data_IF_776941420549
#
_entry.id   IF_776941420549
#
_cell.length_a   1.000
_cell.length_b   1.000
_cell.length_c   1.000
_cell.angle_alpha   90.00
_cell.angle_beta   90.00
_cell.angle_gamma   90.00
#
_symmetry.space_group_name_H-M   'P 1'
#
loop_
_entity.id
_entity.type
_entity.pdbx_description
1 polymer ?
#
# COMPACT_ATOMS: atom_id res chain seq x y z
N UNK A 1 -6.62 -0.49 2.43
CA UNK A 1 -4.84 -0.76 3.34
C UNK A 1 -4.27 -1.03 2.35
N UNK A 2 -2.80 -0.70 2.84
CA UNK A 2 -1.71 -0.88 1.52
C UNK A 2 -1.45 -2.02 0.78
N UNK A 3 -1.59 -2.41 -0.43
CA UNK A 3 -1.18 -3.65 -0.82
C UNK A 3 -0.20 -3.58 -0.87
N UNK A 4 0.67 -4.78 -0.39
CA UNK A 4 2.24 -5.18 -1.18
C UNK A 4 2.22 -6.05 -1.72
N UNK A 5 3.19 -6.13 -2.18
CA UNK A 5 3.53 -7.89 -2.74
C UNK A 5 5.51 -8.02 -2.97
N UNK A 6 5.81 -9.23 -2.32
CA UNK A 6 7.49 -9.40 -2.10
C UNK A 6 8.12 -9.54 -3.05
N UNK A 7 8.78 -8.71 -2.80
CA UNK A 7 10.38 -8.61 -3.90
C UNK A 7 10.82 -10.22 -4.36
N UNK A 8 11.07 -10.18 -5.65
CA UNK A 8 12.26 -11.15 -5.79
C UNK A 8 13.18 -11.65 -4.93
N UNK A 9 13.90 -12.81 -4.53
CA UNK A 9 14.76 -13.02 -3.37
C UNK A 9 16.20 -13.09 -4.21
N UNK A 10 16.09 -12.53 -5.55
CA UNK A 10 17.23 -12.35 -6.12
C UNK A 10 17.27 -10.50 -5.85
N UNK A 11 16.28 -9.78 -6.02
CA UNK A 11 16.46 -8.44 -5.76
C UNK A 11 17.14 -8.05 -4.03
N UNK A 12 16.42 -8.87 -3.31
CA UNK A 12 16.56 -9.16 -1.88
C UNK A 12 18.36 -9.19 -1.52
N UNK A 13 18.52 -10.21 -2.21
CA UNK A 13 20.09 -10.57 -1.65
C UNK A 13 20.72 -9.45 -2.63
N UNK A 14 20.55 -9.07 -3.62
CA UNK A 14 21.30 -8.10 -4.35
C UNK A 14 21.56 -6.47 -2.92
N UNK A 15 20.43 -6.71 -2.52
CA UNK A 15 20.74 -5.19 -1.69
C UNK A 15 21.67 -5.65 -0.22
N UNK A 16 21.06 -6.73 0.21
CA UNK A 16 21.74 -7.08 1.07
C UNK A 16 23.62 -7.01 0.83
N UNK A 17 24.06 -7.41 -0.57
CA UNK A 17 24.99 -7.45 -0.92
C UNK A 17 26.28 -8.70 0.28
N UNK A 18 27.40 -8.11 0.78
CA UNK A 18 28.57 -8.74 1.63
C UNK A 18 28.13 -8.55 2.97
N UNK A 19 27.07 -7.77 3.21
CA UNK A 19 26.66 -7.82 4.55
C UNK A 19 26.74 -9.09 5.38
N UNK A 20 27.22 -8.91 6.50
CA UNK A 20 27.40 -10.78 7.26
C UNK A 20 25.77 -10.65 8.24
N UNK A 21 25.54 -9.69 8.49
CA UNK A 21 24.63 -9.63 9.96
C UNK A 21 23.65 -8.79 9.36
N UNK A 22 22.26 -9.89 9.49
CA UNK A 22 21.02 -9.20 9.30
C UNK A 22 19.93 -8.65 10.33
N UNK A 23 19.53 -7.57 10.29
CA UNK A 23 18.39 -7.33 11.15
C UNK A 23 16.94 -7.80 10.16
N UNK A 24 15.64 -8.11 10.78
CA UNK A 24 14.30 -8.07 9.91
C UNK A 24 13.33 -7.67 10.55
N UNK A 25 13.22 -6.61 10.55
CA UNK A 25 11.54 -5.71 10.89
C UNK A 25 10.36 -5.89 10.11
N UNK A 26 9.68 -6.63 10.35
CA UNK A 26 8.31 -7.00 10.22
C UNK A 26 7.04 -5.88 10.58
N UNK A 27 6.20 -6.00 9.79
CA UNK A 27 4.76 -5.20 9.89
C UNK A 27 3.45 -5.77 10.14
N UNK A 28 3.05 -5.46 11.46
CA UNK A 28 1.79 -6.65 12.13
C UNK A 28 0.45 -6.31 11.44
N UNK A 29 0.28 -5.13 10.34
CA UNK A 29 -0.86 -4.96 10.03
C UNK A 29 -0.69 -5.13 8.32
N UNK A 30 -1.31 -4.07 7.22
CA UNK A 30 -0.88 -4.23 6.05
C UNK A 30 -0.24 -4.84 5.38
N UNK A 31 0.81 -5.35 5.79
CA UNK A 31 2.02 -6.25 4.96
C UNK A 31 1.71 -7.62 5.66
N UNK A 32 1.19 -7.99 6.98
CA UNK A 32 0.85 -9.28 7.53
C UNK A 32 -0.86 -9.84 7.06
N UNK A 33 -1.46 -8.68 6.63
CA UNK A 33 -2.62 -9.50 6.06
C UNK A 33 -2.06 -9.50 4.20
N UNK A 34 -1.25 -9.09 3.51
CA UNK A 34 -0.50 -9.17 2.72
C UNK A 34 -0.11 -10.67 2.53
N UNK A 35 0.43 -11.43 3.31
CA UNK A 35 1.19 -12.44 3.59
C UNK A 35 2.76 -12.02 3.23
N UNK A 36 2.85 -10.80 3.30
CA UNK A 36 4.65 -9.86 2.79
C UNK A 36 5.12 -9.90 4.26
N UNK A 37 4.97 -9.23 5.23
CA UNK A 37 5.57 -9.19 6.69
C UNK A 37 5.19 -9.30 7.94
N UNK A 38 4.66 -10.79 8.15
CA UNK A 38 4.28 -11.15 9.34
C UNK A 38 5.13 -12.24 10.21
N UNK A 39 5.31 -13.07 10.74
CA UNK A 39 5.68 -13.65 11.25
C UNK A 39 6.34 -15.18 10.61
N UNK A 40 5.48 -15.88 9.81
CA UNK A 40 5.41 -16.77 8.66
C UNK A 40 6.65 -16.02 7.79
N UNK A 41 6.85 -15.05 7.11
CA UNK A 41 7.43 -14.56 6.28
C UNK A 41 8.71 -14.03 6.99
N UNK A 42 8.89 -13.63 7.89
CA UNK A 42 10.13 -13.65 8.81
C UNK A 42 10.88 -14.48 9.19
N UNK A 43 10.17 -16.07 9.45
CA UNK A 43 10.78 -17.37 9.11
C UNK A 43 11.07 -17.90 8.15
N UNK A 44 10.06 -17.68 6.92
CA UNK A 44 10.85 -17.99 5.75
C UNK A 44 11.97 -17.01 5.29
N UNK A 45 11.90 -15.59 5.03
CA UNK A 45 13.19 -14.95 4.81
C UNK A 45 14.74 -15.57 5.60
N UNK A 46 14.09 -15.58 7.10
CA UNK A 46 15.52 -16.16 8.00
C UNK A 46 16.20 -17.19 7.24
N UNK A 47 15.08 -18.66 6.76
CA UNK A 47 15.61 -19.53 6.69
C UNK A 47 16.58 -19.40 5.40
N UNK A 48 15.99 -18.47 4.10
CA UNK A 48 16.60 -17.87 3.23
C UNK A 48 18.14 -17.41 3.45
N UNK A 49 18.04 -16.79 4.00
CA UNK A 49 19.25 -15.50 4.17
C UNK A 49 20.14 -16.42 5.58
N UNK A 50 20.08 -17.63 6.34
CA UNK A 50 21.43 -18.61 6.87
C UNK A 50 21.30 -19.47 5.86
N UNK A 51 20.84 -20.00 4.77
CA UNK A 51 21.23 -20.72 4.01
C UNK A 51 22.48 -20.03 3.05
N UNK A 52 21.89 -18.45 2.66
CA UNK A 52 23.14 -18.38 1.91
C UNK A 52 24.23 -17.74 2.53
N UNK A 53 24.39 -17.81 4.08
CA UNK A 53 25.98 -17.74 4.89
C UNK A 53 25.15 -16.46 5.51
N UNK A 54 24.35 -15.80 5.62
CA UNK A 54 23.77 -14.15 6.61
C UNK A 54 23.65 -15.05 7.88
N UNK A 55 24.17 -14.25 8.85
CA UNK A 55 23.46 -14.00 9.93
C UNK A 55 22.64 -13.40 10.61
N UNK A 56 21.32 -13.91 10.72
CA UNK A 56 19.83 -12.96 11.33
C UNK A 56 20.22 -12.62 12.62
N UNK A 57 20.77 -11.36 12.96
CA UNK A 57 21.18 -11.32 14.57
C UNK A 57 20.14 -10.76 15.69
N UNK A 58 18.93 -9.85 14.97
CA UNK A 58 17.60 -9.87 15.50
C UNK A 58 16.25 -9.64 14.35
N UNK A 59 15.30 -9.83 14.97
CA UNK A 59 13.81 -9.79 14.51
C UNK A 59 13.25 -9.14 15.56
N UNK A 60 12.28 -8.13 14.85
CA UNK A 60 11.10 -7.77 15.55
C UNK A 60 9.64 -7.79 14.78
N UNK A 61 8.63 -7.30 14.71
CA UNK A 61 7.25 -7.01 14.38
C UNK A 61 6.83 -5.87 15.25
N UNK A 62 6.72 -4.91 14.36
CA UNK A 62 6.07 -3.36 14.58
C UNK A 62 4.39 -3.56 14.10
N UNK A 63 3.75 -3.59 15.33
CA UNK A 63 2.30 -3.23 15.18
C UNK A 63 2.10 -2.52 13.99
N UNK A 64 2.55 -1.26 13.49
CA UNK A 64 2.32 -0.41 12.47
C UNK A 64 3.30 -0.04 12.21
N UNK A 65 4.63 -0.45 11.50
CA UNK A 65 5.75 0.24 10.80
C UNK A 65 5.58 1.72 10.27
N UNK A 66 4.36 2.31 10.63
CA UNK A 66 4.16 3.83 10.10
C UNK A 66 3.59 4.73 10.88
N UNK A 67 3.92 4.16 12.13
CA UNK A 67 3.70 4.70 13.34
C UNK A 67 4.90 4.91 14.28
N UNK A 68 5.63 6.27 14.57
CA UNK A 68 7.39 6.24 14.37
C UNK A 68 7.44 6.19 15.43
N UNK A 69 6.11 6.61 17.07
CA UNK A 69 6.82 6.22 18.72
C UNK A 69 7.17 4.72 18.27
N UNK A 70 5.73 3.63 17.98
CA UNK A 70 5.98 2.23 17.80
C UNK A 70 7.11 1.93 17.45
N UNK A 71 7.30 2.32 15.95
CA UNK A 71 8.91 1.61 15.54
C UNK A 71 9.90 2.42 16.05
N UNK A 72 10.40 3.68 17.00
CA UNK A 72 11.44 3.90 17.61
C UNK A 72 11.61 2.95 18.71
N UNK A 73 10.49 2.42 19.40
CA UNK A 73 10.51 1.27 20.70
C UNK A 73 11.01 0.46 20.09
N UNK A 74 10.62 -0.29 19.27
CA UNK A 74 10.92 -1.79 18.33
C UNK A 74 12.29 -1.83 17.93
N UNK A 75 12.85 -0.05 17.33
CA UNK A 75 14.03 -0.38 16.64
C UNK A 75 15.30 0.02 18.08
N UNK A 76 14.97 0.26 19.25
CA UNK A 76 16.12 0.02 20.21
C UNK A 76 16.83 -1.60 20.17
N UNK A 77 16.01 -2.48 20.07
CA UNK A 77 16.57 -3.48 20.17
C UNK A 77 16.92 -4.38 18.68
N UNK A 78 16.65 -3.65 17.87
CA UNK A 78 17.58 -3.95 16.46
C UNK A 78 18.56 -2.78 16.16
N UNK A 79 19.18 -1.79 16.57
CA UNK A 79 20.14 -1.05 17.29
C UNK A 79 21.02 -1.34 17.71
N UNK A 80 20.78 -2.23 19.44
CA UNK A 80 21.54 -2.41 20.22
C UNK A 80 22.26 -4.00 19.81
N UNK A 81 21.50 -4.55 18.73
CA UNK A 81 22.12 -6.01 17.85
C UNK A 81 23.23 -5.46 16.64
N UNK A 82 23.72 -4.25 16.76
CA UNK A 82 24.23 -3.28 15.42
C UNK A 82 24.15 -4.35 14.25
N UNK A 83 23.44 -4.92 13.65
CA UNK A 83 23.51 -5.35 12.02
C UNK A 83 24.47 -4.63 11.05
N UNK A 84 24.68 -4.93 10.46
CA UNK A 84 25.37 -4.34 8.96
C UNK A 84 24.26 -3.98 8.18
N UNK A 85 23.15 -4.52 7.83
CA UNK A 85 21.74 -4.35 7.48
C UNK A 85 20.66 -4.35 8.40
N UNK A 86 19.67 -4.00 7.83
CA UNK A 86 17.61 -4.26 7.88
C UNK A 86 17.53 -4.60 6.89
N UNK A 87 16.67 -5.71 7.02
CA UNK A 87 15.34 -5.75 5.94
C UNK A 87 14.05 -5.56 6.71
N UNK A 88 13.01 -4.59 5.94
CA UNK A 88 12.04 -4.42 6.33
C UNK A 88 11.04 -4.66 5.10
N UNK A 89 10.32 -5.77 5.82
CA UNK A 89 8.98 -6.32 5.91
C UNK A 89 7.93 -5.56 5.77
N UNK A 90 7.82 -4.41 4.80
CA UNK A 90 6.52 -3.51 5.06
C UNK A 90 6.56 -2.94 3.66
N UNK A 91 5.38 -2.06 3.72
CA UNK A 91 5.40 -1.01 2.55
C UNK A 91 5.79 0.41 2.92
N UNK A 92 6.24 0.94 1.30
CA UNK A 92 7.55 1.99 1.54
C UNK A 92 7.66 3.25 2.27
N UNK A 93 5.82 3.53 2.99
CA UNK A 93 5.88 4.45 4.28
C UNK A 93 6.52 3.58 5.26
N UNK A 94 6.22 2.53 5.88
CA UNK A 94 6.83 1.58 6.55
C UNK A 94 8.39 1.42 6.78
N UNK A 95 8.91 1.15 5.72
CA UNK A 95 10.53 1.30 4.83
C UNK A 95 11.15 2.90 5.61
N UNK A 96 10.48 4.00 5.16
CA UNK A 96 10.93 5.25 5.31
C UNK A 96 11.10 5.47 6.88
N UNK A 97 9.87 5.03 7.61
CA UNK A 97 9.44 5.16 9.24
C UNK A 97 10.69 4.47 9.93
N UNK A 98 11.16 3.14 9.27
CA UNK A 98 12.20 2.02 10.47
C UNK A 98 13.73 2.96 9.46
N UNK A 99 14.04 3.30 8.69
CA UNK A 99 14.87 4.45 7.86
C UNK A 99 15.15 5.81 8.82
N UNK A 100 14.41 6.09 9.41
CA UNK A 100 14.27 7.46 10.43
C UNK A 100 14.65 7.00 11.73
N UNK A 101 14.69 5.75 12.05
CA UNK A 101 15.30 4.90 13.55
C UNK A 101 16.84 4.14 13.28
N UNK A 102 16.99 4.22 12.03
CA UNK A 102 18.09 3.39 12.04
C UNK A 102 18.77 4.24 11.31
N UNK A 103 19.99 5.11 12.26
CA UNK A 103 20.61 6.19 11.86
C UNK A 103 21.96 5.66 11.29
N UNK A 104 21.82 4.94 11.37
CA UNK A 104 24.11 4.09 10.79
C UNK A 104 23.76 3.15 10.62
N UNK A 105 22.25 2.63 10.66
CA UNK A 105 22.48 0.96 9.58
C UNK A 105 21.39 0.96 8.60
N UNK A 106 21.83 0.69 7.21
CA UNK A 106 21.00 1.07 5.80
C UNK A 106 19.92 -0.04 5.88
N UNK A 107 19.02 0.17 5.59
CA UNK A 107 17.16 -0.15 5.93
C UNK A 107 17.01 -0.34 4.19
N UNK A 108 16.92 -2.02 3.68
CA UNK A 108 15.87 -1.87 2.50
C UNK A 108 14.83 -2.60 2.34
N UNK A 109 13.86 -2.48 1.63
CA UNK A 109 12.55 -2.72 1.40
C UNK A 109 12.91 -4.24 0.94
N UNK A 110 11.52 -5.06 1.60
CA UNK A 110 11.61 -6.16 1.01
C UNK A 110 10.34 -6.72 -0.24
N UNK A 111 9.37 -5.55 0.11
CA UNK A 111 8.24 -5.40 -0.50
C UNK A 111 7.83 -4.21 -1.68
N UNK A 112 7.14 -4.71 -2.63
CA UNK A 112 6.86 -3.43 -3.50
C UNK A 112 5.25 -2.76 -2.85
N UNK A 113 5.42 -1.80 -3.03
CA UNK A 113 4.43 -1.34 -2.62
C UNK A 113 3.22 -0.88 -3.83
N UNK A 114 2.14 -1.39 -3.92
CA UNK A 114 1.43 -1.96 -4.98
C UNK A 114 0.62 -0.42 -5.10
N UNK A 115 -0.92 -0.48 -4.22
CA UNK A 115 -1.32 0.03 -4.31
C UNK A 115 -2.65 0.34 -2.99
N UNK A 116 -3.44 0.87 -2.55
CA UNK A 116 -4.49 1.31 -1.49
C UNK A 116 -5.82 0.77 -2.07
N UNK A 117 -5.86 -0.25 -1.26
CA UNK A 117 -7.04 -1.21 -1.74
C UNK A 117 -7.77 -2.09 -0.22
N UNK A 118 -8.75 -2.81 -0.73
CA UNK A 118 -8.92 -4.05 -0.01
C UNK A 118 -9.06 -4.87 0.12
N UNK A 119 -9.08 -6.18 0.83
CA UNK A 119 -9.06 -7.34 0.79
C UNK A 119 -10.66 -7.96 0.70
N UNK A 120 -10.83 -8.60 -0.56
CA UNK A 120 -12.34 -9.13 -1.11
C UNK A 120 -12.71 -10.34 -0.52
N UNK A 121 -10.94 -11.12 -0.16
CA UNK A 121 -11.49 -12.52 0.71
C UNK A 121 -9.38 -12.74 0.82
N UNK A 122 -9.42 -13.96 1.35
CA UNK A 122 -8.27 -14.23 1.83
C UNK A 122 -7.04 -14.78 0.48
N UNK A 123 -6.36 -13.78 0.46
CA UNK A 123 -5.62 -13.72 -0.96
C UNK A 123 -6.24 -13.36 -1.88
N UNK A 124 -6.95 -12.34 -1.42
CA UNK A 124 -7.36 -11.45 -2.94
C UNK A 124 -7.70 -9.74 -2.83
N UNK A 125 -6.74 -9.26 -3.38
CA UNK A 125 -6.95 -8.02 -2.97
C UNK A 125 -7.32 -7.18 -4.23
N UNK A 126 -8.01 -6.22 -4.11
CA UNK A 126 -8.32 -4.81 -5.30
C UNK A 126 -8.12 -3.79 -4.84
N UNK A 127 -7.57 -2.83 -5.77
CA UNK A 127 -7.51 -1.48 -5.65
C UNK A 127 -8.74 -0.29 -6.13
N UNK A 128 -8.53 -0.10 -4.63
CA UNK A 128 -9.95 0.65 -4.27
C UNK A 128 -10.09 2.25 -4.06
N UNK A 129 -8.66 2.88 -4.06
CA UNK A 129 -8.38 4.14 -3.57
C UNK A 129 -7.23 4.82 -4.40
N UNK A 130 -7.05 6.06 -4.91
CA UNK A 130 -5.99 6.61 -5.66
C UNK A 130 -5.44 7.78 -4.27
N UNK A 131 -6.31 8.16 -3.55
CA UNK A 131 -5.63 8.57 -2.63
C UNK A 131 -5.36 10.57 -3.06
N UNK A 132 -6.46 10.59 -3.97
CA UNK A 132 -6.30 11.90 -4.85
C UNK A 132 -7.03 13.45 -4.11
N UNK A 133 -7.12 12.98 -3.05
CA UNK A 133 -7.29 14.07 -1.98
C UNK A 133 -9.02 14.90 -2.43
N UNK A 134 -9.58 14.73 -3.41
CA UNK A 134 -11.23 14.77 -3.34
C UNK A 134 -12.28 13.94 -3.43
N UNK A 135 -12.46 13.53 -2.76
CA UNK A 135 -13.69 12.68 -2.42
C UNK A 135 -14.89 12.33 -3.14
N UNK A 136 -15.45 11.56 -4.59
CA UNK A 136 -16.64 11.77 -4.76
C UNK A 136 -17.28 10.53 -5.12
N UNK A 137 -17.65 9.93 -3.84
CA UNK A 137 -17.58 8.41 -3.53
C UNK A 137 -19.81 8.93 -3.21
N UNK A 138 -19.94 9.96 -2.31
CA UNK A 138 -20.90 10.45 -2.09
C UNK A 138 -22.01 11.31 -3.33
N UNK A 139 -21.09 10.74 -4.50
CA UNK A 139 -22.12 11.16 -5.84
C UNK A 139 -21.70 10.49 -6.94
N UNK A 140 -21.26 8.90 -6.50
CA UNK A 140 -21.33 8.10 -7.54
C UNK A 140 -21.92 6.53 -6.40
N UNK A 141 -22.35 7.08 -5.64
CA UNK A 141 -23.31 5.44 -5.01
C UNK A 141 -21.73 4.44 -4.30
N UNK A 142 -21.43 4.95 -3.89
CA UNK A 142 -19.63 5.02 -3.06
C UNK A 142 -19.15 3.88 -4.05
N UNK A 143 -19.21 4.26 -5.43
CA UNK A 143 -18.20 3.43 -6.23
C UNK A 143 -17.19 4.90 -6.70
N UNK A 144 -16.22 3.96 -6.96
CA UNK A 144 -15.06 5.44 -7.60
C UNK A 144 -14.98 5.28 -8.92
N UNK A 145 -14.74 5.73 -9.57
CA UNK A 145 -14.74 6.46 -11.10
C UNK A 145 -13.36 6.51 -11.29
N UNK A 146 -12.57 6.98 -10.60
CA UNK A 146 -11.01 7.38 -10.63
C UNK A 146 -10.20 6.08 -10.90
N UNK A 147 -10.44 4.80 -9.68
CA UNK A 147 -10.06 3.43 -9.93
C UNK A 147 -10.67 2.83 -10.31
N UNK A 148 -12.10 2.42 -10.73
CA UNK A 148 -12.41 1.29 -11.05
C UNK A 148 -12.85 1.68 -12.85
N UNK A 149 -12.78 2.81 -12.87
CA UNK A 149 -12.80 2.88 -14.81
C UNK A 149 -11.46 3.12 -15.39
N UNK A 150 -10.87 2.09 -16.16
CA UNK A 150 -9.76 2.31 -17.12
C UNK A 150 -9.40 3.37 -17.64
N UNK A 151 -10.11 4.20 -17.56
CA UNK A 151 -10.16 5.46 -18.13
C UNK A 151 -10.05 6.75 -16.98
N UNK A 152 -10.34 6.41 -15.93
CA UNK A 152 -10.34 7.12 -15.20
C UNK A 152 -11.88 8.40 -15.21
N UNK A 153 -12.80 8.39 -16.03
CA UNK A 153 -13.80 9.20 -16.09
C UNK A 153 -14.65 10.07 -15.03
N UNK A 154 -14.83 10.54 -14.36
CA UNK A 154 -15.12 11.41 -13.42
C UNK A 154 -16.83 11.80 -13.60
N UNK A 155 -17.70 11.92 -15.29
CA UNK A 155 -18.38 12.47 -15.33
C UNK A 155 -19.21 11.78 -16.49
N UNK A 156 -19.29 10.36 -15.87
CA UNK A 156 -20.45 9.60 -16.84
C UNK A 156 -19.49 8.93 -17.68
N UNK A 157 -19.76 7.34 -18.50
CA UNK A 157 -19.71 6.62 -18.90
C UNK A 157 -18.91 7.08 -20.46
N UNK A 158 -17.83 6.33 -20.96
CA UNK A 158 -16.99 6.63 -22.34
C UNK A 158 -18.22 5.90 -23.70
N UNK A 159 -19.37 5.71 -22.91
CA UNK A 159 -20.31 4.68 -23.90
C UNK A 159 -19.32 3.36 -25.01
N UNK A 160 -18.21 2.97 -24.68
CA UNK A 160 -17.74 2.09 -25.22
C UNK A 160 -17.99 0.81 -24.42
N UNK A 161 -18.41 0.71 -23.17
CA UNK A 161 -19.09 -0.97 -22.92
C UNK A 161 -19.69 -1.76 -24.01
N UNK A 162 -19.45 -3.18 -23.58
CA UNK A 162 -20.66 -4.01 -24.09
C UNK A 162 -20.72 -5.14 -23.05
N UNK A 163 -22.43 -5.58 -23.24
CA UNK A 163 -22.97 -6.21 -22.08
C UNK A 163 -22.45 -5.84 -20.31
N UNK A 164 -22.06 -4.81 -19.88
CA UNK A 164 -21.70 -4.45 -18.79
C UNK A 164 -20.15 -4.90 -18.93
N UNK A 165 -19.48 -4.88 -19.72
CA UNK A 165 -18.33 -4.99 -19.43
C UNK A 165 -17.35 -3.72 -20.12
N UNK A 166 -16.21 -3.45 -19.37
CA UNK A 166 -15.16 -2.62 -19.97
C UNK A 166 -14.43 -2.38 -21.34
N UNK A 167 -14.37 -1.71 -22.21
CA UNK A 167 -14.02 -1.52 -23.74
C UNK A 167 -12.73 -1.74 -23.81
N UNK A 168 -11.83 -1.34 -22.38
CA UNK A 168 -10.22 -1.34 -22.27
C UNK A 168 -9.92 -2.94 -21.35
N UNK A 169 -10.55 -3.04 -20.75
CA UNK A 169 -10.69 -4.39 -20.30
C UNK A 169 -11.56 -5.18 -20.18
N UNK A 170 -12.40 -6.34 -21.15
CA UNK A 170 -13.35 -6.93 -20.97
C UNK A 170 -13.58 -8.20 -20.10
N UNK A 171 -12.74 -8.33 -19.40
CA UNK A 171 -12.74 -9.43 -18.29
C UNK A 171 -13.07 -8.17 -16.96
N UNK A 172 -13.14 -6.98 -16.99
CA UNK A 172 -13.79 -5.69 -15.67
C UNK A 172 -15.07 -5.62 -16.24
N UNK A 173 -16.19 -5.50 -14.99
CA UNK A 173 -17.25 -4.69 -15.09
C UNK A 173 -16.92 -3.11 -15.50
N UNK A 174 -18.00 -2.75 -16.24
CA UNK A 174 -17.96 -1.21 -16.52
C UNK A 174 -18.04 -0.47 -15.11
N UNK A 175 -17.31 0.50 -14.46
CA UNK A 175 -17.86 0.91 -13.50
C UNK A 175 -18.77 2.10 -13.64
N UNK A 176 -18.58 2.59 -15.04
CA UNK A 176 -20.29 3.22 -15.11
C UNK A 176 -21.62 2.82 -14.98
N UNK A 177 -21.64 1.86 -15.40
CA UNK A 177 -22.86 0.83 -15.37
C UNK A 177 -22.91 0.37 -13.48
N UNK A 178 -22.08 -0.18 -13.19
CA UNK A 178 -22.38 -0.51 -11.53
C UNK A 178 -22.88 1.10 -10.29
N UNK A 179 -22.29 2.28 -11.05
CA UNK A 179 -22.56 3.48 -10.42
C UNK A 179 -23.64 3.34 -10.94
N UNK A 180 -24.22 3.87 -12.49
CA UNK A 180 -25.88 3.84 -12.44
C UNK A 180 -26.61 2.74 -12.09
N UNK A 181 -26.60 1.31 -11.48
CA UNK A 181 -27.25 0.17 -10.87
C UNK A 181 -27.39 0.74 -9.96
N UNK A 182 -26.10 1.09 -8.89
CA UNK A 182 -26.33 2.02 -7.56
C UNK A 182 -26.70 2.85 -7.46
N UNK A 183 -26.94 3.79 -8.30
CA UNK A 183 -27.79 4.73 -7.72
C UNK A 183 -29.21 4.82 -8.31
N UNK A 184 -29.73 4.19 -9.23
CA UNK A 184 -30.87 3.07 -9.79
C UNK A 184 -31.68 2.80 -7.81
N UNK A 185 -30.61 1.69 -7.60
CA UNK A 185 -31.41 1.00 -6.41
C UNK A 185 -31.19 1.94 -5.01
N UNK A 186 -30.97 2.89 -5.07
CA UNK A 186 -31.02 3.86 -4.36
C UNK A 186 -31.93 5.11 -4.44
N UNK A 187 -32.45 5.31 -5.88
CA UNK A 187 -33.23 5.84 -5.65
C UNK A 187 -32.29 7.82 -5.88
N UNK A 188 -30.77 7.68 -6.25
CA UNK A 188 -29.99 8.54 -6.22
C UNK A 188 -29.61 9.18 -7.86
N UNK A 189 -30.64 8.56 -9.00
CA UNK A 189 -30.09 8.87 -10.27
C UNK A 189 -29.99 10.14 -10.76
N UNK A 190 -30.56 11.27 -9.82
CA UNK A 190 -30.22 12.63 -10.54
C UNK A 190 -29.24 13.25 -9.98
N UNK A 191 -28.36 12.39 -9.36
CA UNK A 191 -26.71 12.43 -9.19
C UNK A 191 -26.40 12.72 -10.51
N UNK A 192 -26.86 11.89 -11.57
CA UNK A 192 -25.39 11.68 -12.66
C UNK A 192 -26.07 13.20 -13.87
N UNK A 193 -26.97 13.75 -13.35
CA UNK A 193 -26.77 15.17 -14.24
C UNK A 193 -26.36 16.34 -13.68
N UNK A 194 -25.52 15.90 -12.53
CA UNK A 194 -24.64 17.03 -12.07
C UNK A 194 -22.84 16.85 -12.91
N UNK A 195 -23.19 17.85 -13.60
CA UNK A 195 -21.34 17.40 -14.08
C UNK A 195 -20.76 18.54 -12.68
N UNK A 196 -19.54 17.35 -12.54
CA UNK A 196 -18.51 17.81 -11.43
C UNK A 196 -17.30 18.66 -12.05
N UNK A 197 -16.99 19.52 -11.21
CA UNK A 197 -15.55 20.61 -12.10
C UNK A 197 -14.84 19.30 -12.00
N UNK A 198 -13.73 19.98 -12.31
CA UNK A 198 -12.47 19.45 -12.89
C UNK A 198 -11.78 19.36 -10.98
N UNK A 199 -10.97 18.17 -10.97
CA UNK A 199 -10.14 17.80 -9.67
C UNK A 199 -9.16 19.47 -9.60
N UNK A 200 -8.84 19.77 -8.89
CA UNK A 200 -7.72 20.62 -8.73
C UNK A 200 -6.12 19.94 -8.16
N UNK A 201 -5.42 19.98 -8.77
CA UNK A 201 -3.93 19.20 -8.82
C UNK A 201 -3.07 19.78 -7.49
N UNK A 202 -3.60 20.89 -6.85
CA UNK A 202 -2.79 21.35 -5.42
C UNK A 202 -2.94 20.16 -4.18
N UNK A 203 -4.39 19.74 -4.33
CA UNK A 203 -4.66 18.71 -3.20
C UNK A 203 -3.53 17.29 -3.31
N UNK A 204 -3.00 17.07 -4.59
CA UNK A 204 -2.37 16.24 -5.11
C UNK A 204 -0.55 16.25 -4.70
N UNK A 205 -0.72 17.29 -5.10
CA UNK A 205 0.96 18.42 -4.90
C UNK A 205 1.95 17.73 -3.71
N UNK A 206 3.21 17.29 -3.76
CA UNK A 206 4.17 16.44 -2.68
C UNK A 206 5.13 17.65 -2.68
N UNK A 207 5.42 17.87 -1.57
CA UNK A 207 4.97 16.80 0.03
C UNK A 207 4.33 17.24 0.60
N UNK A 208 3.65 16.83 0.99
CA UNK A 208 1.67 16.85 2.41
C UNK A 208 1.66 17.00 3.36
N UNK A 209 1.29 17.76 4.19
CA UNK A 209 1.24 17.97 5.75
C UNK A 209 -0.02 18.23 5.99
N UNK A 210 -0.70 17.26 6.65
CA UNK A 210 -2.04 17.88 7.46
C UNK A 210 -1.51 17.57 8.94
N UNK A 211 -1.72 18.52 9.76
CA UNK A 211 -1.38 19.17 10.81
C UNK A 211 -2.54 19.33 11.26
N UNK A 212 -3.43 18.84 12.95
CA UNK A 212 -4.52 18.77 13.29
C UNK A 212 -3.70 20.51 14.51
N UNK A 213 -2.52 20.30 14.69
CA UNK A 213 -2.13 21.13 16.10
C UNK A 213 -1.37 22.56 15.22
N UNK A 214 -2.01 23.25 14.43
CA UNK A 214 -2.04 24.37 14.05
C UNK A 214 -0.36 24.21 12.74
N UNK A 215 -0.13 25.15 12.32
CA UNK A 215 1.00 25.09 11.63
C UNK A 215 2.27 25.60 12.08
N UNK A 216 3.16 25.21 12.68
CA UNK A 216 4.26 25.68 13.23
C UNK A 216 4.81 27.00 12.78
#
# INVERSE_FOLDING_TARGET
MIITQKKPIEEVMAMVGDAKTVAIVGCGSCATACQTGGQPQIDELTAILEKEGKKVVATTICDYCCMNLGVKAKMKGINAATPDCVLCMSCGDGVQCVTKNAPTTPVYPTNNTMYLGEAVRFGVWEEACKMCGDCVLGQTGGICPITQCAKSLMNGPCGGQKNGKCEVNPENDCAWIKIYERLSATNQLEKLAVRRQDKGYEKVAYPRTISLRGKK
#
